data_IF_521192191893
#
_entry.id   IF_521192191893
#
_cell.length_a   1.000
_cell.length_b   1.000
_cell.length_c   1.000
_cell.angle_alpha   90.00
_cell.angle_beta   90.00
_cell.angle_gamma   90.00
#
_symmetry.space_group_name_H-M   'P 1'
#
loop_
_entity.id
_entity.type
_entity.pdbx_description
1 polymer ?
#
# COMPACT_ATOMS: atom_id res chain seq x y z
N UNK A 1 -10.36 24.78 3.91
CA UNK A 1 -11.64 24.70 3.32
C UNK A 1 -12.21 23.03 3.56
N UNK A 2 -11.72 22.52 4.73
CA UNK A 2 -12.59 21.26 4.63
C UNK A 2 -13.72 21.55 5.40
N UNK A 3 -13.96 22.29 5.79
CA UNK A 3 -15.51 22.70 6.60
C UNK A 3 -16.53 23.38 5.74
N UNK A 4 -16.34 23.78 4.73
CA UNK A 4 -16.94 24.52 3.88
C UNK A 4 -17.92 23.28 3.12
N UNK A 5 -17.63 21.88 2.95
CA UNK A 5 -18.31 21.42 2.02
C UNK A 5 -18.94 20.20 3.14
N UNK A 6 -18.66 20.48 3.99
CA UNK A 6 -19.57 19.47 5.65
C UNK A 6 -20.98 20.43 5.54
N UNK A 7 -20.27 21.74 5.90
CA UNK A 7 -21.72 22.62 6.19
C UNK A 7 -22.90 22.69 5.43
N UNK A 8 -22.14 22.78 4.04
CA UNK A 8 -22.94 23.16 2.43
C UNK A 8 -23.78 21.08 2.84
N UNK A 9 -23.10 20.05 2.74
CA UNK A 9 -24.10 18.83 2.85
C UNK A 9 -24.83 18.84 4.53
N UNK A 10 -24.47 19.49 5.60
CA UNK A 10 -25.61 19.78 6.34
C UNK A 10 -26.45 20.62 6.52
N UNK A 11 -26.12 21.38 5.59
CA UNK A 11 -27.82 22.53 5.09
C UNK A 11 -28.32 21.93 3.94
N UNK A 12 -27.73 21.53 2.51
CA UNK A 12 -28.93 20.80 1.93
C UNK A 12 -29.68 19.23 2.77
N UNK A 13 -28.99 18.82 3.67
CA UNK A 13 -29.40 17.32 4.44
C UNK A 13 -30.82 17.95 5.23
N UNK A 14 -30.52 19.10 5.96
CA UNK A 14 -31.93 19.80 6.64
C UNK A 14 -32.66 20.28 5.83
N UNK A 15 -32.44 21.16 4.41
CA UNK A 15 -33.29 21.12 3.10
C UNK A 15 -34.17 19.81 2.52
N UNK A 16 -33.64 18.69 2.58
CA UNK A 16 -34.27 17.58 2.36
C UNK A 16 -35.23 16.97 3.08
N UNK A 17 -34.78 17.07 4.47
CA UNK A 17 -35.88 16.66 5.25
C UNK A 17 -36.81 17.60 5.63
N UNK A 18 -36.81 19.05 5.69
CA UNK A 18 -37.79 19.72 5.54
C UNK A 18 -38.73 19.45 4.40
N UNK A 19 -38.29 19.35 3.38
CA UNK A 19 -39.26 19.14 1.92
C UNK A 19 -39.66 17.71 1.53
N UNK A 20 -39.37 16.33 2.80
CA UNK A 20 -40.17 15.27 3.00
C UNK A 20 -41.43 15.72 3.65
N UNK A 21 -41.37 17.00 4.59
CA UNK A 21 -41.85 16.73 5.81
C UNK A 21 -43.41 17.45 5.13
N UNK A 22 -43.14 18.40 3.89
CA UNK A 22 -44.24 19.33 3.61
C UNK A 22 -44.60 19.53 1.39
N UNK A 23 -44.82 17.95 1.73
CA UNK A 23 -45.59 17.78 0.15
C UNK A 23 -45.18 18.18 -1.13
N UNK A 24 -43.60 18.06 -1.53
CA UNK A 24 -43.14 18.87 -2.57
C UNK A 24 -42.92 17.93 -3.25
N UNK A 25 -42.67 18.20 -4.65
CA UNK A 25 -42.31 17.73 -5.47
C UNK A 25 -41.12 16.72 -5.65
N UNK A 26 -41.19 15.19 -6.01
CA UNK A 26 -40.29 14.57 -5.67
C UNK A 26 -39.01 14.36 -6.41
N UNK A 27 -39.23 15.42 -7.86
CA UNK A 27 -37.89 15.74 -8.60
C UNK A 27 -37.09 17.01 -8.38
N UNK A 28 -37.42 17.39 -7.02
CA UNK A 28 -36.96 18.48 -6.25
C UNK A 28 -35.69 17.97 -5.47
N UNK A 29 -36.53 16.84 -5.06
CA UNK A 29 -35.53 16.14 -4.12
C UNK A 29 -34.52 15.27 -4.72
N UNK A 30 -35.05 14.93 -5.98
CA UNK A 30 -33.67 14.09 -6.86
C UNK A 30 -32.53 14.99 -7.37
N UNK A 31 -33.46 16.58 -7.57
CA UNK A 31 -32.05 17.17 -7.86
C UNK A 31 -31.14 17.19 -6.81
N UNK A 32 -31.75 17.42 -5.44
CA UNK A 32 -30.77 18.36 -4.61
C UNK A 32 -29.71 16.58 -3.92
N UNK A 33 -30.50 15.70 -4.03
CA UNK A 33 -29.65 14.75 -4.14
C UNK A 33 -28.52 14.22 -4.76
N UNK A 34 -28.57 14.54 -5.77
CA UNK A 34 -27.68 14.68 -7.13
C UNK A 34 -26.93 15.76 -6.68
N UNK A 35 -27.04 16.71 -6.65
CA UNK A 35 -26.02 18.02 -6.29
C UNK A 35 -24.99 17.54 -4.60
N UNK A 36 -25.47 17.19 -3.96
CA UNK A 36 -25.31 15.94 -2.92
C UNK A 36 -24.19 15.56 -3.31
N UNK A 37 -24.47 14.36 -4.18
CA UNK A 37 -23.85 12.92 -4.39
C UNK A 37 -22.52 13.58 -5.14
N UNK A 38 -22.60 14.58 -6.25
CA UNK A 38 -21.70 15.20 -6.84
C UNK A 38 -20.52 16.26 -6.00
N UNK A 39 -20.95 17.07 -5.01
CA UNK A 39 -20.82 17.59 -4.09
C UNK A 39 -19.83 16.46 -2.50
N UNK A 40 -20.13 15.71 -2.84
CA UNK A 40 -19.39 14.43 -1.66
C UNK A 40 -18.59 13.73 -2.58
N UNK A 41 -18.61 13.61 -4.07
CA UNK A 41 -17.63 13.00 -4.71
C UNK A 41 -16.46 13.47 -4.99
N UNK A 42 -16.52 14.97 -5.43
CA UNK A 42 -15.65 16.17 -5.25
C UNK A 42 -14.56 16.16 -3.86
N UNK A 43 -15.62 15.99 -2.83
CA UNK A 43 -14.96 15.87 -1.78
C UNK A 43 -14.04 14.71 -0.96
N UNK A 44 -14.33 13.65 -1.95
CA UNK A 44 -13.57 12.44 -1.69
C UNK A 44 -12.27 12.12 -2.49
N UNK A 45 -11.79 13.26 -3.46
CA UNK A 45 -10.83 13.48 -4.33
C UNK A 45 -9.84 13.89 -3.00
N UNK A 46 -8.86 13.06 -2.83
CA UNK A 46 -7.62 12.93 -2.37
C UNK A 46 -6.95 14.31 -2.55
N UNK A 47 -7.29 15.50 -2.45
CA UNK A 47 -6.16 16.76 -2.33
C UNK A 47 -5.16 16.75 -0.97
N UNK A 48 -4.16 15.96 -1.44
CA UNK A 48 -2.83 16.02 -0.93
C UNK A 48 -2.48 17.22 -0.91
N UNK A 49 -2.67 17.75 0.38
CA UNK A 49 -1.57 19.26 0.01
C UNK A 49 -0.29 18.69 0.55
N UNK A 50 0.27 19.12 -0.80
CA UNK A 50 1.92 18.55 -1.19
C UNK A 50 2.75 19.08 0.18
N UNK A 51 3.03 18.29 0.83
CA UNK A 51 3.72 18.52 2.16
C UNK A 51 5.37 19.25 1.79
N UNK A 52 5.73 20.06 1.22
CA UNK A 52 6.97 20.73 0.60
C UNK A 52 8.20 19.66 1.32
N UNK A 53 9.37 19.36 0.72
CA UNK A 53 10.30 18.75 1.16
C UNK A 53 10.96 19.74 1.91
N UNK A 54 11.66 19.93 3.07
CA UNK A 54 12.37 20.79 3.77
C UNK A 54 13.72 20.72 3.80
N UNK A 55 13.99 21.81 2.75
CA UNK A 55 15.71 21.92 2.32
C UNK A 55 16.41 22.60 3.20
N UNK A 56 16.17 23.45 3.95
CA UNK A 56 16.61 24.05 4.99
C UNK A 56 18.28 23.83 5.54
N UNK A 57 18.60 22.28 5.44
CA UNK A 57 19.71 22.10 5.56
C UNK A 57 20.64 21.68 4.29
N UNK A 58 20.64 22.26 3.18
CA UNK A 58 21.40 21.67 2.05
C UNK A 58 21.94 22.56 1.47
N UNK A 59 23.03 22.75 0.86
CA UNK A 59 23.26 23.97 -0.07
C UNK A 59 22.64 24.18 -0.89
N UNK A 60 22.72 25.52 -1.58
CA UNK A 60 21.57 25.93 -2.32
C UNK A 60 21.95 25.00 -3.82
N UNK A 61 22.45 25.01 -4.40
CA UNK A 61 22.59 24.22 -5.44
C UNK A 61 22.44 22.51 -5.65
N UNK A 62 22.56 21.96 -4.43
CA UNK A 62 22.20 20.71 -3.52
C UNK A 62 20.99 20.71 -3.52
N UNK A 63 20.30 21.54 -3.01
CA UNK A 63 18.80 21.71 -2.92
C UNK A 63 17.53 22.24 -3.65
N UNK A 64 18.39 22.96 -4.95
CA UNK A 64 17.72 22.65 -6.22
C UNK A 64 17.54 21.01 -7.22
N UNK A 65 18.82 20.58 -7.22
CA UNK A 65 19.00 19.21 -7.41
C UNK A 65 17.91 18.17 -6.79
N UNK A 66 18.40 18.17 -5.22
CA UNK A 66 17.21 17.90 -3.93
C UNK A 66 15.69 17.45 -4.65
N UNK A 67 15.18 19.10 -4.75
CA UNK A 67 14.06 18.98 -5.21
C UNK A 67 13.48 18.40 -6.40
N UNK A 68 14.34 18.54 -7.50
CA UNK A 68 13.90 18.29 -8.81
C UNK A 68 14.10 16.28 -9.21
N UNK A 69 14.79 16.00 -8.12
CA UNK A 69 14.88 14.38 -7.87
C UNK A 69 13.54 14.41 -7.19
N UNK A 70 13.15 14.87 -6.48
CA UNK A 70 11.99 14.79 -5.43
C UNK A 70 10.46 14.65 -6.49
N UNK A 71 10.74 15.60 -6.60
CA UNK A 71 9.23 15.94 -8.00
C UNK A 71 9.63 14.87 -8.93
N UNK A 72 9.98 14.82 -9.10
CA UNK A 72 10.59 13.55 -10.35
C UNK A 72 10.13 12.25 -9.63
N UNK A 73 10.69 11.68 -8.57
CA UNK A 73 10.28 10.70 -8.12
C UNK A 73 8.65 10.62 -7.29
N UNK A 74 8.26 11.54 -6.99
CA UNK A 74 6.77 11.67 -6.75
C UNK A 74 6.04 11.48 -7.99
N UNK A 75 6.38 12.14 -9.39
CA UNK A 75 5.79 12.09 -10.20
C UNK A 75 5.51 10.54 -11.08
N UNK A 76 6.92 9.76 -11.09
CA UNK A 76 7.02 8.37 -11.37
C UNK A 76 5.89 7.37 -10.34
N UNK A 77 5.67 7.85 -9.23
CA UNK A 77 4.75 7.15 -8.03
C UNK A 77 3.95 7.41 -8.92
N UNK A 78 3.38 8.55 -9.06
CA UNK A 78 2.02 8.78 -9.33
C UNK A 78 1.52 7.92 -10.69
N UNK A 79 2.54 7.98 -11.48
CA UNK A 79 2.75 7.43 -13.11
C UNK A 79 2.15 5.93 -12.75
N UNK A 80 2.42 5.21 -11.94
CA UNK A 80 3.02 3.73 -11.84
C UNK A 80 1.19 3.56 -11.11
N UNK A 81 0.54 4.61 -10.12
CA UNK A 81 -0.59 4.03 -9.58
C UNK A 81 -1.66 4.05 -10.68
N UNK A 82 -1.63 5.32 -11.54
CA UNK A 82 -2.71 5.62 -12.33
C UNK A 82 -2.46 4.41 -13.49
N UNK A 83 -1.26 3.71 -13.69
CA UNK A 83 -1.25 2.68 -14.61
C UNK A 83 -2.28 1.39 -13.38
N UNK A 84 -1.39 1.06 -12.72
CA UNK A 84 -1.93 0.31 -11.73
C UNK A 84 -3.65 0.02 -11.79
N UNK A 85 -4.37 1.07 -11.43
CA UNK A 85 -5.60 1.24 -11.82
C UNK A 85 -6.19 0.65 -13.01
N UNK A 86 -5.65 1.33 -13.96
CA UNK A 86 -6.17 0.91 -15.20
C UNK A 86 -5.96 -0.39 -15.69
N UNK A 87 -4.95 -1.67 -15.21
CA UNK A 87 -4.77 -2.32 -15.85
C UNK A 87 -5.97 -3.39 -15.13
N UNK A 88 -6.55 -4.17 -15.84
CA UNK A 88 -7.25 -5.29 -15.76
C UNK A 88 -6.55 -6.37 -15.06
N UNK A 89 -5.20 -7.20 -15.26
CA UNK A 89 -4.54 -7.77 -14.78
C UNK A 89 -4.24 -8.37 -13.89
N UNK A 90 -5.18 -8.82 -12.76
CA UNK A 90 -4.95 -8.44 -11.24
C UNK A 90 -4.04 -8.75 -10.71
N UNK A 91 -2.84 -9.89 -11.09
CA UNK A 91 -1.77 -10.11 -10.71
C UNK A 91 -1.01 -9.04 -10.80
N UNK A 92 -0.83 -8.15 -12.26
CA UNK A 92 0.14 -7.34 -12.62
C UNK A 92 0.05 -6.18 -12.10
N UNK A 93 -1.52 -5.70 -11.44
CA UNK A 93 -1.91 -4.42 -11.00
C UNK A 93 -1.47 -4.57 -9.04
N UNK A 94 -1.39 -6.04 -8.58
CA UNK A 94 -0.84 -6.66 -7.59
C UNK A 94 0.60 -6.15 -7.26
N UNK A 95 1.01 -6.47 -7.81
CA UNK A 95 2.58 -6.86 -8.23
C UNK A 95 3.24 -5.05 -8.02
N UNK A 96 2.49 -4.12 -8.65
CA UNK A 96 2.63 -2.89 -9.07
C UNK A 96 2.25 -1.90 -7.68
N UNK A 97 1.51 -2.67 -6.92
CA UNK A 97 0.78 -2.27 -5.61
C UNK A 97 1.99 -2.86 -4.51
N UNK A 98 2.20 -3.79 -4.68
CA UNK A 98 3.90 -3.93 -3.93
C UNK A 98 4.87 -2.42 -4.34
N UNK A 99 5.32 -2.89 -5.35
CA UNK A 99 6.37 -1.95 -5.87
C UNK A 99 6.13 -0.64 -5.42
N UNK A 100 4.45 -0.10 -5.03
CA UNK A 100 4.65 1.20 -4.70
C UNK A 100 4.55 1.39 -3.29
N UNK A 101 4.05 -0.12 -2.52
CA UNK A 101 4.74 0.13 -1.00
C UNK A 101 6.43 0.45 -0.72
N UNK A 102 6.88 -0.43 -1.63
CA UNK A 102 8.27 0.03 -1.40
C UNK A 102 8.47 1.57 -1.69
N UNK A 103 8.43 2.16 -2.92
CA UNK A 103 8.31 3.48 -3.17
C UNK A 103 8.03 4.36 -2.05
N UNK A 104 7.01 4.29 -1.55
CA UNK A 104 6.53 4.73 -0.84
C UNK A 104 7.20 4.98 0.31
N UNK A 105 7.59 3.98 1.14
CA UNK A 105 8.43 3.98 2.32
C UNK A 105 9.70 4.54 1.38
N UNK A 106 10.73 4.45 0.87
CA UNK A 106 11.96 5.33 0.28
C UNK A 106 11.49 6.74 0.16
N UNK A 107 10.54 7.24 -0.40
CA UNK A 107 9.64 8.49 -0.45
C UNK A 107 9.47 9.15 0.60
N UNK A 108 8.99 8.59 1.74
CA UNK A 108 8.59 8.74 3.27
C UNK A 108 10.41 9.28 4.13
N UNK A 109 11.35 8.02 3.45
CA UNK A 109 12.70 8.48 4.57
C UNK A 109 12.99 9.18 3.92
N UNK A 110 13.36 9.93 2.63
CA UNK A 110 14.00 10.87 2.01
C UNK A 110 13.44 12.37 2.00
N UNK A 111 11.85 12.29 2.44
CA UNK A 111 11.25 13.59 2.67
C UNK A 111 11.75 14.11 4.19
N UNK A 112 11.89 12.64 5.30
CA UNK A 112 12.90 13.24 6.51
C UNK A 112 14.04 13.20 6.78
N UNK A 113 14.66 12.56 5.83
CA UNK A 113 16.52 12.81 5.18
C UNK A 113 16.68 13.06 3.94
N UNK A 114 16.55 14.30 3.27
CA UNK A 114 16.57 15.11 2.41
C UNK A 114 18.12 15.15 1.39
N UNK A 115 19.15 15.28 2.57
CA UNK A 115 20.49 14.65 2.33
C UNK A 115 20.59 13.59 1.47
N UNK A 116 20.12 12.34 1.54
CA UNK A 116 19.61 11.09 1.53
C UNK A 116 19.53 10.99 -0.08
N UNK A 117 18.19 12.32 -0.58
CA UNK A 117 17.74 11.80 -1.99
C UNK A 117 19.02 11.97 -3.24
N UNK A 118 20.04 12.24 -3.51
CA UNK A 118 20.92 11.77 -4.32
C UNK A 118 21.59 10.72 -4.00
N UNK A 119 21.53 10.00 -2.54
CA UNK A 119 21.47 8.59 -2.71
C UNK A 119 21.17 7.28 -3.34
N UNK A 120 19.44 8.15 -3.80
CA UNK A 120 18.37 7.43 -4.15
C UNK A 120 18.21 7.66 -5.56
N UNK A 121 18.87 8.51 -6.28
CA UNK A 121 19.34 8.65 -7.61
C UNK A 121 18.80 7.12 -8.71
N UNK A 122 19.53 6.45 -8.36
CA UNK A 122 19.83 5.31 -9.10
C UNK A 122 18.09 4.54 -8.76
N UNK A 123 17.15 4.35 -8.13
CA UNK A 123 16.09 4.04 -7.67
C UNK A 123 15.18 5.53 -8.51
N UNK A 124 15.59 6.67 -8.26
CA UNK A 124 14.12 7.48 -9.00
C UNK A 124 14.88 7.41 -10.68
N UNK A 125 15.60 7.52 -11.46
CA UNK A 125 16.14 7.98 -12.40
C UNK A 125 16.07 6.86 -13.46
N UNK A 126 16.39 5.36 -12.51
CA UNK A 126 16.52 4.49 -13.44
C UNK A 126 14.93 3.03 -12.83
N UNK A 127 14.90 2.42 -11.72
CA UNK A 127 14.19 2.00 -11.27
C UNK A 127 12.56 2.53 -11.28
N UNK A 128 12.55 3.42 -10.82
CA UNK A 128 11.21 4.09 -11.05
C UNK A 128 10.17 4.27 -12.24
N UNK A 129 11.37 5.64 -13.04
CA UNK A 129 10.79 5.25 -14.11
C UNK A 129 10.28 4.55 -14.86
N UNK A 130 11.53 3.50 -15.25
CA UNK A 130 11.63 2.43 -16.17
C UNK A 130 9.78 1.28 -15.90
N UNK A 131 10.14 1.37 -14.30
CA UNK A 131 8.83 0.71 -13.86
C UNK A 131 7.24 1.46 -14.06
N UNK A 132 7.47 3.00 -13.96
CA UNK A 132 6.78 3.85 -14.81
C UNK A 132 6.13 3.52 -16.30
N UNK A 133 7.02 3.68 -17.26
CA UNK A 133 6.81 3.27 -18.41
C UNK A 133 6.73 2.06 -18.81
N UNK A 134 7.22 1.05 -18.65
CA UNK A 134 6.54 -0.40 -18.26
C UNK A 134 5.24 -0.46 -18.08
N UNK A 135 4.93 -0.09 -17.32
CA UNK A 135 3.64 0.06 -16.79
C UNK A 135 2.65 0.82 -17.43
N UNK A 136 2.81 1.58 -17.79
CA UNK A 136 1.97 2.65 -18.85
C UNK A 136 2.04 1.74 -20.40
N UNK A 137 2.54 1.78 -20.93
CA UNK A 137 2.92 0.67 -22.03
C UNK A 137 2.18 -0.76 -21.99
N UNK A 138 2.21 -1.48 -20.82
CA UNK A 138 1.17 -3.00 -20.69
C UNK A 138 -0.32 -2.21 -20.08
N UNK A 139 -0.99 -0.90 -20.08
CA UNK A 139 -1.84 -0.47 -19.78
C UNK A 139 -2.88 -0.04 -21.33
N UNK A 140 -1.68 1.03 -22.09
CA UNK A 140 -1.94 0.72 -23.38
C UNK A 140 -1.95 -0.68 -24.50
N UNK A 141 -1.29 -1.21 -24.06
CA UNK A 141 -1.77 -2.72 -24.94
C UNK A 141 -3.03 -3.61 -24.46
N UNK A 142 -2.83 -3.60 -22.95
CA UNK A 142 -5.19 -3.31 -22.83
C UNK A 142 -5.80 -2.79 -23.10
N UNK A 143 -5.49 -1.44 -23.46
CA UNK A 143 -6.62 -0.30 -23.71
C UNK A 143 -7.19 -0.70 -25.55
N UNK A 144 -6.04 -1.40 -26.27
CA UNK A 144 -6.44 -1.78 -27.36
C UNK A 144 -7.22 -2.59 -27.54
N UNK A 145 -7.39 -3.76 -26.66
CA UNK A 145 -8.35 -4.93 -26.76
C UNK A 145 -8.25 -5.67 -27.92
N UNK A 146 -6.89 -5.84 -28.44
CA UNK A 146 -6.16 -7.12 -29.54
C UNK A 146 -6.09 -7.92 -28.46
N UNK A 147 -5.98 -9.28 -29.03
CA UNK A 147 -5.84 -10.36 -28.12
C UNK A 147 -5.17 -11.22 -29.02
N UNK A 148 -4.22 -11.05 -30.10
CA UNK A 148 -3.42 -11.27 -31.03
C UNK A 148 -2.20 -12.08 -29.90
N UNK A 149 -2.00 -12.92 -31.08
CA UNK A 149 -0.58 -13.63 -30.33
C UNK A 149 0.84 -12.86 -29.68
N UNK A 150 1.14 -11.91 -30.90
CA UNK A 150 1.88 -10.88 -30.81
C UNK A 150 2.00 -9.93 -29.28
N UNK A 151 0.69 -9.65 -29.17
CA UNK A 151 0.10 -8.66 -27.84
C UNK A 151 0.51 -9.41 -26.96
N UNK A 152 -0.34 -10.70 -26.75
CA UNK A 152 -0.04 -11.98 -25.68
C UNK A 152 1.26 -11.41 -25.13
N UNK A 153 2.05 -11.96 -26.25
CA UNK A 153 3.53 -12.12 -25.88
C UNK A 153 4.32 -11.07 -25.44
N UNK A 154 4.14 -9.68 -26.07
CA UNK A 154 4.83 -8.61 -25.42
C UNK A 154 4.42 -8.31 -24.01
N UNK A 155 2.80 -8.23 -23.58
CA UNK A 155 2.34 -7.98 -22.42
C UNK A 155 2.46 -9.05 -21.64
N UNK A 156 3.29 -10.20 -21.84
CA UNK A 156 3.54 -11.23 -20.78
C UNK A 156 5.16 -11.23 -20.39
N UNK A 157 6.37 -10.85 -21.54
CA UNK A 157 7.15 -10.23 -21.31
C UNK A 157 7.85 -8.73 -20.55
N UNK A 158 6.56 -7.59 -20.47
CA UNK A 158 6.08 -6.58 -19.81
C UNK A 158 6.12 -7.21 -18.45
N UNK A 159 5.39 -7.68 -18.11
CA UNK A 159 5.08 -8.07 -17.00
C UNK A 159 6.16 -8.95 -16.10
N UNK A 160 6.79 -10.03 -16.83
CA UNK A 160 8.06 -10.73 -16.49
C UNK A 160 8.91 -9.63 -15.93
N UNK A 161 9.39 -8.67 -16.71
CA UNK A 161 10.34 -7.73 -16.62
C UNK A 161 9.65 -6.88 -15.33
N UNK A 162 8.58 -6.40 -15.24
CA UNK A 162 8.03 -5.65 -13.78
C UNK A 162 8.21 -6.59 -12.82
N UNK A 163 7.91 -7.60 -12.79
CA UNK A 163 8.23 -8.42 -11.76
C UNK A 163 9.43 -9.02 -11.23
N UNK A 164 10.49 -8.56 -12.22
CA UNK A 164 11.98 -8.62 -11.53
C UNK A 164 13.18 -7.78 -11.23
N UNK A 165 11.83 -6.36 -11.07
CA UNK A 165 11.79 -4.97 -10.55
C UNK A 165 11.87 -4.97 -8.89
N UNK A 166 11.09 -5.73 -8.83
CA UNK A 166 10.68 -5.97 -6.87
C UNK A 166 12.12 -6.52 -6.15
N UNK A 167 12.56 -7.40 -6.59
CA UNK A 167 14.23 -7.65 -6.09
C UNK A 167 15.10 -5.86 -6.02
N UNK A 168 15.17 -6.06 -7.59
CA UNK A 168 15.83 -4.19 -7.50
C UNK A 168 15.53 -3.32 -6.92
N UNK A 169 14.25 -2.82 -6.75
CA UNK A 169 13.50 -2.28 -5.92
C UNK A 169 13.80 -2.13 -4.26
N UNK A 170 13.78 -3.33 -4.19
CA UNK A 170 14.09 -3.97 -2.68
C UNK A 170 15.52 -3.99 -2.05
N UNK A 171 16.56 -4.21 -2.78
CA UNK A 171 17.89 -4.36 -3.06
C UNK A 171 18.47 -2.52 -3.17
N UNK A 172 17.74 -1.59 -3.86
CA UNK A 172 18.02 -0.39 -3.86
C UNK A 172 17.93 0.43 -2.40
N UNK A 173 16.77 0.28 -2.59
CA UNK A 173 16.26 0.88 -1.12
C UNK A 173 17.44 0.62 -0.09
N UNK A 174 17.46 -1.31 0.74
CA UNK A 174 18.07 -1.57 1.29
C UNK A 174 19.97 -0.79 1.25
N UNK A 175 20.06 -0.01 0.17
CA UNK A 175 21.49 0.08 0.16
C UNK A 175 21.64 1.64 0.34
N UNK A 176 20.35 2.07 0.42
CA UNK A 176 20.36 3.24 0.88
C UNK A 176 20.42 3.15 2.38
N UNK A 177 19.55 2.60 2.92
CA UNK A 177 19.87 2.36 4.33
C UNK A 177 20.59 2.04 5.25
N UNK A 178 21.42 1.17 4.45
CA UNK A 178 22.57 0.53 5.33
C UNK A 178 23.94 1.20 5.47
N UNK A 179 24.08 2.09 4.14
CA UNK A 179 25.18 3.18 4.55
C UNK A 179 24.86 4.11 5.56
N UNK A 180 23.48 4.16 6.16
CA UNK A 180 23.07 5.36 7.50
C UNK A 180 23.30 4.90 8.68
N UNK A 181 22.45 3.45 8.65
CA UNK A 181 23.15 2.65 9.51
C UNK A 181 24.15 2.36 10.12
N UNK A 182 25.48 2.43 9.05
CA UNK A 182 26.95 2.28 9.63
C UNK A 182 27.40 3.57 9.94
N UNK A 183 27.26 4.97 9.08
CA UNK A 183 27.50 6.03 9.44
C UNK A 183 26.79 6.53 11.25
N UNK A 184 25.43 5.74 11.52
CA UNK A 184 25.10 5.84 13.21
C UNK A 184 25.99 5.52 13.79
N UNK A 185 26.32 3.68 13.34
CA UNK A 185 27.28 2.77 14.29
C UNK A 185 28.86 3.25 14.87
N UNK A 186 29.02 4.03 13.89
CA UNK A 186 30.37 4.78 13.73
C UNK A 186 30.04 6.48 14.83
N UNK A 187 29.11 6.74 14.95
CA UNK A 187 28.80 8.48 15.40
C UNK A 187 28.27 7.19 17.00
N UNK A 188 27.75 5.93 16.61
CA UNK A 188 27.48 5.33 18.50
C UNK A 188 29.10 5.20 19.24
N UNK A 189 29.69 4.61 18.01
CA UNK A 189 30.71 3.82 18.96
C UNK A 189 31.70 5.45 19.49
N UNK A 190 31.84 6.17 18.57
CA UNK A 190 32.47 7.78 19.36
C UNK A 190 31.98 8.25 20.24
N UNK A 191 30.55 8.22 20.17
CA UNK A 191 29.64 9.02 21.64
C UNK A 191 29.94 7.69 22.79
N UNK A 192 30.00 6.10 22.57
CA UNK A 192 30.66 5.55 24.13
C UNK A 192 31.70 5.52 24.44
N UNK A 193 32.75 5.85 23.06
CA UNK A 193 34.52 6.14 23.78
C UNK A 193 34.60 7.53 24.61
N UNK A 194 33.32 8.32 24.15
CA UNK A 194 33.47 10.01 24.78
C UNK A 194 32.78 9.67 26.13
N UNK A 195 31.61 9.23 26.40
CA UNK A 195 30.89 8.94 27.71
C UNK A 195 32.29 7.68 28.38
N UNK A 196 33.18 7.12 28.10
CA UNK A 196 33.96 6.16 28.80
C UNK A 196 35.15 7.11 29.14
N UNK A 197 35.39 8.29 28.38
CA UNK A 197 36.60 9.37 29.00
C UNK A 197 35.74 9.94 29.68
N UNK A 198 34.71 9.68 30.10
CA UNK A 198 34.01 11.29 30.88
C UNK A 198 33.92 10.71 31.86
N UNK A 199 34.47 8.83 32.37
CA UNK A 199 34.27 8.26 33.18
C UNK A 199 32.21 7.90 33.38
N UNK A 200 31.77 7.97 32.53
CA UNK A 200 30.05 7.54 32.32
C UNK A 200 30.14 5.68 32.13
N UNK A 201 30.48 4.82 33.00
CA UNK A 201 30.27 3.85 32.19
C UNK A 201 28.81 3.04 32.45
N UNK A 202 28.31 2.44 30.90
CA UNK A 202 27.01 2.02 30.49
C UNK A 202 27.17 0.93 30.90
N UNK A 203 26.89 0.13 31.77
CA UNK A 203 26.25 -0.91 33.25
C UNK A 203 25.58 -1.77 32.71
N UNK A 204 25.38 -1.91 31.32
CA UNK A 204 24.70 -3.36 30.37
C UNK A 204 25.93 -4.04 29.90
N UNK A 205 25.99 -4.98 30.87
CA UNK A 205 27.21 -5.64 30.40
C UNK A 205 26.39 -6.96 29.88
N UNK A 206 25.64 -7.36 28.75
CA UNK A 206 24.63 -8.42 28.37
C UNK A 206 24.55 -8.72 26.59
N UNK A 207 25.47 -8.21 25.65
CA UNK A 207 25.85 -9.36 24.70
C UNK A 207 27.41 -8.71 23.90
N UNK A 208 27.77 -9.71 24.10
CA UNK A 208 29.27 -9.98 23.83
C UNK A 208 28.45 -8.88 21.33
N UNK A 209 29.81 -8.36 21.35
CA UNK A 209 29.83 -7.65 20.43
C UNK A 209 30.59 -9.06 19.41
N UNK A 210 29.92 -9.97 19.04
CA UNK A 210 30.02 -10.11 17.63
C UNK A 210 29.73 -9.34 16.61
N UNK A 211 30.98 -8.85 16.01
CA UNK A 211 30.44 -8.05 14.69
C UNK A 211 29.11 -8.80 14.36
N UNK A 212 27.81 -8.29 14.29
CA UNK A 212 26.68 -8.64 13.36
C UNK A 212 27.38 -8.24 12.06
N UNK A 213 28.19 -9.31 11.46
CA UNK A 213 28.12 -9.64 10.08
C UNK A 213 26.70 -9.92 9.51
N UNK A 214 26.14 -8.61 9.19
CA UNK A 214 25.25 -8.72 8.07
C UNK A 214 25.15 -9.26 6.97
N UNK A 215 25.12 -10.79 7.42
CA UNK A 215 25.06 -10.92 5.97
C UNK A 215 24.72 -10.72 4.61
N UNK A 216 25.18 -10.03 4.08
CA UNK A 216 24.55 -9.25 2.85
C UNK A 216 23.75 -9.93 1.64
N UNK A 217 23.55 -11.93 2.22
CA UNK A 217 22.72 -12.67 1.68
C UNK A 217 21.14 -12.71 1.85
N UNK A 218 20.78 -11.70 2.79
CA UNK A 218 19.03 -11.63 2.76
C UNK A 218 18.45 -10.47 2.33
N UNK A 219 18.60 -10.37 1.31
CA UNK A 219 17.67 -9.02 0.88
C UNK A 219 16.09 -9.81 1.36
N UNK A 220 15.62 -8.41 1.79
CA UNK A 220 13.93 -8.64 1.84
C UNK A 220 13.49 -9.72 0.85
N UNK A 221 12.61 -10.99 1.70
CA UNK A 221 12.55 -11.85 0.40
C UNK A 221 11.51 -11.33 -0.15
N UNK A 222 11.27 -11.62 -1.90
CA UNK A 222 10.44 -11.00 -2.70
C UNK A 222 9.52 -10.98 -2.32
N UNK A 223 8.70 -10.27 -2.37
CA UNK A 223 6.70 -9.93 -2.18
C UNK A 223 6.05 -10.73 -3.21
N UNK A 224 7.16 -10.44 -4.46
CA UNK A 224 6.44 -10.66 -5.70
C UNK A 224 6.01 -11.96 -5.67
N UNK A 225 5.30 -12.27 -6.92
CA UNK A 225 4.78 -13.88 -7.51
C UNK A 225 5.79 -14.31 -8.29
N UNK A 226 6.99 -14.39 -8.01
CA UNK A 226 8.26 -14.73 -8.43
C UNK A 226 8.56 -16.39 -8.19
N UNK A 227 8.37 -17.53 -9.20
CA UNK A 227 9.09 -18.33 -9.57
C UNK A 227 9.52 -19.26 -8.75
N UNK A 228 9.05 -20.63 -8.23
CA UNK A 228 9.79 -21.54 -7.62
C UNK A 228 10.81 -22.20 -8.65
N UNK A 229 12.15 -21.72 -8.39
CA UNK A 229 13.31 -22.84 -9.33
C UNK A 229 12.92 -24.00 -9.16
N UNK A 230 12.88 -24.18 -10.03
CA UNK A 230 13.20 -25.99 -10.51
C UNK A 230 14.05 -26.58 -10.46
N UNK A 231 14.56 -27.48 -9.27
CA UNK A 231 16.04 -27.98 -9.69
C UNK A 231 16.08 -28.71 -10.37
N UNK A 232 17.18 -28.63 -10.98
CA UNK A 232 17.44 -29.49 -12.21
C UNK A 232 17.46 -31.32 -12.33
N UNK A 233 16.08 -31.54 -13.34
CA UNK A 233 16.13 -33.43 -13.74
C UNK A 233 17.37 -33.64 -13.46
N UNK A 234 17.83 -34.69 -12.37
CA UNK A 234 18.57 -36.10 -12.46
C UNK A 234 18.49 -36.47 -11.56
N UNK A 235 18.36 -37.96 -12.01
CA UNK A 235 18.17 -39.51 -10.94
C UNK A 235 16.84 -39.97 -10.39
N UNK A 236 16.46 -40.56 -11.26
CA UNK A 236 15.25 -41.58 -10.52
C UNK A 236 15.48 -42.36 -10.03
N UNK A 237 14.99 -42.28 -8.52
CA UNK A 237 15.22 -43.27 -7.86
C UNK A 237 13.58 -43.81 -6.93
N UNK A 238 12.75 -44.76 -7.36
CA UNK A 238 11.88 -45.38 -6.52
C UNK A 238 11.69 -45.25 -5.67
N UNK A 239 10.82 -45.43 -4.42
CA UNK A 239 10.72 -45.71 -3.14
C UNK A 239 9.64 -45.40 -2.94
N UNK A 240 8.16 -46.37 -2.57
CA UNK A 240 7.11 -46.51 -1.86
C UNK A 240 6.06 -45.25 -1.61
N UNK A 241 5.04 -45.81 -2.02
CA UNK A 241 3.87 -45.06 -2.05
C UNK A 241 3.76 -44.69 -0.55
N UNK A 242 3.19 -43.49 -0.23
CA UNK A 242 2.31 -43.13 1.23
C UNK A 242 1.30 -41.79 0.52
N UNK A 243 0.04 -41.97 0.18
CA UNK A 243 -0.51 -41.22 0.03
C UNK A 243 -1.20 -40.13 1.14
N UNK A 244 -0.29 -38.93 1.06
CA UNK A 244 -0.42 -37.96 1.97
C UNK A 244 -1.58 -37.22 1.52
N UNK A 245 -2.56 -36.94 2.28
CA UNK A 245 -3.80 -35.93 2.10
C UNK A 245 -3.28 -34.55 1.74
N UNK A 246 -3.46 -33.81 1.22
CA UNK A 246 -2.92 -32.53 0.78
C UNK A 246 -2.93 -31.68 2.22
N UNK A 247 -1.52 -31.45 2.74
CA UNK A 247 -1.59 -30.67 3.56
C UNK A 247 -1.78 -29.28 3.65
N UNK A 248 -2.89 -28.80 4.08
CA UNK A 248 -3.08 -27.39 4.06
C UNK A 248 -2.51 -26.68 5.37
N UNK A 249 -1.17 -26.46 4.59
CA UNK A 249 -0.53 -26.13 5.43
C UNK A 249 -1.35 -24.18 5.93
N UNK A 250 -0.82 -24.36 7.11
CA UNK A 250 -2.07 -22.89 7.46
C UNK A 250 -0.64 -21.75 7.60
N UNK A 251 -0.82 -21.42 6.58
CA UNK A 251 0.56 -19.82 6.49
C UNK A 251 -0.25 -19.14 7.32
N UNK A 252 1.20 -19.01 8.49
CA UNK A 252 0.89 -17.42 9.42
C UNK A 252 1.03 -16.41 8.83
N UNK A 253 0.76 -14.92 9.06
CA UNK A 253 0.94 -13.92 8.80
C UNK A 253 2.04 -13.49 8.83
N UNK A 254 2.89 -13.31 8.21
CA UNK A 254 4.41 -12.63 8.14
C UNK A 254 4.26 -11.68 9.10
N UNK A 255 5.42 -11.57 10.25
CA UNK A 255 5.61 -10.77 11.43
C UNK A 255 5.64 -9.37 10.70
N UNK A 256 6.10 -8.74 10.08
CA UNK A 256 6.08 -7.39 9.46
C UNK A 256 4.86 -7.19 8.72
N UNK A 257 3.81 -7.86 8.68
CA UNK A 257 2.18 -7.57 8.39
C UNK A 257 1.44 -7.91 9.70
N UNK A 258 2.12 -8.11 10.27
CA UNK A 258 0.79 -8.95 11.65
C UNK A 258 0.07 -7.85 12.23
N UNK A 259 0.99 -6.27 12.17
CA UNK A 259 0.45 -5.04 12.63
C UNK A 259 -0.95 -4.66 12.08
N UNK A 260 -0.20 -4.62 10.38
CA UNK A 260 -1.35 -3.59 9.79
C UNK A 260 -2.33 -4.67 9.62
N UNK A 261 -2.50 -5.50 9.34
CA UNK A 261 -3.51 -6.89 9.35
C UNK A 261 -4.44 -6.48 10.51
N UNK A 262 -3.86 -6.32 11.90
CA UNK A 262 -4.69 -6.32 12.84
C UNK A 262 -4.88 -5.02 12.88
N UNK A 263 -4.45 -3.85 12.44
CA UNK A 263 -5.24 -2.97 12.36
C UNK A 263 -6.39 -2.87 11.50
N UNK A 264 -6.34 -3.14 10.46
CA UNK A 264 -6.92 -3.32 9.23
C UNK A 264 -8.31 -4.34 9.76
N UNK A 265 -8.17 -5.13 10.94
CA UNK A 265 -9.30 -6.03 11.29
C UNK A 265 -9.80 -5.29 12.12
N UNK A 266 -9.74 -4.37 13.17
CA UNK A 266 -10.26 -3.85 14.32
C UNK A 266 -10.70 -2.82 13.28
N UNK A 267 -10.37 -1.92 12.26
CA UNK A 267 -11.10 -0.94 11.25
C UNK A 267 -12.34 -1.55 10.94
N UNK A 268 -12.11 -2.63 10.80
CA UNK A 268 -13.52 -3.13 9.46
C UNK A 268 -14.29 -3.39 10.75
N UNK A 269 -13.68 -4.27 11.75
CA UNK A 269 -14.99 -4.53 12.59
C UNK A 269 -15.56 -3.04 13.21
N UNK A 270 -14.76 -2.43 13.85
CA UNK A 270 -15.22 -1.09 14.06
C UNK A 270 -16.79 -0.33 13.44
N UNK A 271 -15.93 -0.18 12.06
CA UNK A 271 -16.50 0.34 10.98
C UNK A 271 -18.44 -0.72 10.75
N UNK A 272 -18.53 -1.87 10.93
CA UNK A 272 -19.42 -2.93 10.49
C UNK A 272 -20.18 -2.56 11.61
N UNK A 273 -19.85 -2.46 12.78
CA UNK A 273 -20.49 -1.82 14.26
C UNK A 273 -21.32 -0.84 14.40
N UNK A 274 -20.65 0.36 13.69
CA UNK A 274 -20.82 1.74 14.39
C UNK A 274 -21.58 1.93 12.80
N UNK A 275 -21.02 1.92 11.61
CA UNK A 275 -21.29 2.47 9.90
C UNK A 275 -22.03 1.48 9.52
N UNK A 276 -22.39 0.31 9.90
CA UNK A 276 -22.75 -0.41 9.34
C UNK A 276 -24.59 -0.86 9.04
N UNK A 277 -25.43 -0.34 9.30
CA UNK A 277 -27.03 0.83 8.96
C UNK A 277 -26.83 1.07 7.56
N UNK A 278 -25.68 2.00 7.43
CA UNK A 278 -25.44 2.59 5.82
C UNK A 278 -24.50 1.78 5.01
N UNK A 279 -24.33 0.94 5.24
CA UNK A 279 -22.94 -0.29 4.65
C UNK A 279 -21.94 0.51 4.08
N UNK A 280 -21.24 1.27 4.99
CA UNK A 280 -20.30 1.91 4.84
C UNK A 280 -18.88 0.77 4.67
N UNK A 281 -19.10 -0.09 5.72
CA UNK A 281 -17.95 -1.09 5.51
C UNK A 281 -17.87 -1.92 4.44
N UNK A 282 -19.16 -2.12 4.13
CA UNK A 282 -19.16 -2.75 2.58
C UNK A 282 -18.77 -2.37 1.67
N UNK A 283 -18.47 -0.88 1.45
CA UNK A 283 -17.42 0.11 0.46
C UNK A 283 -16.05 0.50 0.68
N UNK A 284 -15.62 0.21 2.12
CA UNK A 284 -14.57 0.35 2.80
C UNK A 284 -14.08 -1.26 2.62
N UNK A 285 -14.56 -2.37 2.26
CA UNK A 285 -13.96 -3.66 1.49
C UNK A 285 -14.03 -3.93 -0.01
N UNK A 286 -13.89 -2.44 -0.29
CA UNK A 286 -14.09 -2.80 -1.67
C UNK A 286 -15.40 -3.00 -2.74
N UNK A 287 -16.81 -3.93 -1.55
CA UNK A 287 -17.78 -4.71 -2.25
C UNK A 287 -18.77 -3.40 -2.48
N UNK A 288 -18.92 -2.68 -3.77
CA UNK A 288 -19.65 -1.25 -3.85
C UNK A 288 -21.08 -2.11 -4.12
N UNK A 289 -21.16 -3.53 -5.06
CA UNK A 289 -22.55 -3.31 -5.10
C UNK A 289 -23.21 -3.85 -4.14
N UNK A 290 -22.76 -4.33 -2.95
CA UNK A 290 -23.12 -4.73 -1.66
C UNK A 290 -23.77 -3.80 -1.01
N UNK A 291 -22.79 -2.67 -0.74
CA UNK A 291 -22.72 -1.22 -0.17
C UNK A 291 -23.84 -0.80 -0.44
N UNK A 292 -24.34 -0.62 -2.17
CA UNK A 292 -25.23 0.17 -2.31
C UNK A 292 -26.70 -0.77 -2.13
N UNK A 293 -26.27 -2.25 -2.01
CA UNK A 293 -27.93 -2.73 -1.42
C UNK A 293 -28.19 -2.58 -0.14
N UNK A 294 -27.12 -2.29 0.40
CA UNK A 294 -27.47 -2.14 2.19
C UNK A 294 -27.84 -0.43 2.36
N UNK A 295 -27.36 0.16 1.64
CA UNK A 295 -27.77 1.72 1.29
C UNK A 295 -29.35 2.00 0.77
N UNK A 296 -29.75 0.70 -0.39
CA UNK A 296 -31.28 0.72 -0.68
C UNK A 296 -32.02 0.33 0.70
N UNK A 297 -31.97 -0.89 1.44
CA UNK A 297 -32.45 -1.22 2.67
C UNK A 297 -32.17 -1.03 4.05
N UNK A 298 -31.43 0.31 4.28
CA UNK A 298 -31.14 0.90 5.72
C UNK A 298 -32.43 1.22 5.92
N UNK A 299 -33.31 1.21 5.65
CA UNK A 299 -34.66 1.60 6.08
C UNK A 299 -35.60 0.55 6.89
N UNK A 300 -35.10 -0.81 6.05
CA UNK A 300 -35.81 -2.07 6.91
C UNK A 300 -35.06 -2.57 8.32
N UNK A 301 -33.90 -1.93 8.76
CA UNK A 301 -33.12 -2.31 10.15
C UNK A 301 -32.02 -3.79 9.76
N UNK A 302 -32.31 -4.78 8.73
CA UNK A 302 -31.77 -5.89 8.23
C UNK A 302 -30.51 -5.54 8.41
N UNK A 303 -30.25 -4.38 7.55
CA UNK A 303 -28.60 -3.96 7.33
C UNK A 303 -27.44 -3.94 8.31
N UNK A 304 -28.23 -3.31 9.22
CA UNK A 304 -27.76 -3.50 10.83
C UNK A 304 -27.28 -4.27 11.53
N UNK A 305 -28.61 -5.55 11.57
CA UNK A 305 -28.38 -6.79 12.11
C UNK A 305 -27.02 -8.01 11.72
N UNK A 306 -27.10 -7.76 10.13
CA UNK A 306 -25.97 -8.21 9.47
C UNK A 306 -24.80 -7.45 9.51
N UNK A 307 -24.67 -6.20 9.67
CA UNK A 307 -23.64 -5.51 9.72
C UNK A 307 -22.81 -5.90 11.28
N UNK A 308 -23.50 -6.41 12.37
CA UNK A 308 -22.86 -6.07 13.69
C UNK A 308 -22.54 -7.72 14.04
N UNK A 309 -23.36 -8.71 13.36
CA UNK A 309 -22.70 -10.10 12.93
C UNK A 309 -21.45 -10.37 12.16
N UNK A 310 -21.23 -9.49 11.15
CA UNK A 310 -20.11 -9.36 10.28
C UNK A 310 -18.94 -8.82 11.39
N UNK A 311 -19.23 -7.41 11.99
CA UNK A 311 -18.55 -6.68 13.05
C UNK A 311 -17.94 -7.97 13.85
N UNK A 312 -18.67 -8.61 14.57
CA UNK A 312 -18.31 -9.21 15.64
C UNK A 312 -17.79 -10.73 14.89
N UNK A 313 -17.81 -11.41 13.41
CA UNK A 313 -17.06 -12.25 13.39
C UNK A 313 -15.82 -11.73 12.86
N UNK A 314 -15.71 -10.68 12.37
CA UNK A 314 -14.36 -9.96 12.28
C UNK A 314 -13.51 -9.89 13.48
N UNK A 315 -13.99 -9.39 14.39
CA UNK A 315 -13.45 -8.87 15.73
C UNK A 315 -12.65 -10.38 16.67
N UNK A 316 -13.57 -11.37 16.29
CA UNK A 316 -12.78 -12.67 16.58
C UNK A 316 -12.64 -13.55 15.60
N UNK A 317 -12.39 -12.93 14.33
CA UNK A 317 -11.61 -13.64 13.59
C UNK A 317 -9.83 -14.34 13.83
N UNK A 318 -9.32 -15.11 14.11
CA UNK A 318 -7.73 -15.51 14.28
C UNK A 318 -6.95 -14.66 13.12
N UNK A 319 -5.93 -14.09 13.54
CA UNK A 319 -5.47 -12.69 12.32
C UNK A 319 -4.93 -13.40 11.29
N UNK A 320 -4.33 -14.99 11.32
CA UNK A 320 -4.04 -15.80 10.36
C UNK A 320 -5.22 -16.15 9.26
N UNK A 321 -5.89 -16.31 9.57
CA UNK A 321 -7.26 -16.50 8.92
C UNK A 321 -7.77 -15.12 8.38
N UNK A 322 -8.11 -13.46 8.79
CA UNK A 322 -8.51 -12.56 8.06
C UNK A 322 -7.32 -12.45 7.27
N UNK A 323 -6.00 -12.46 7.16
CA UNK A 323 -4.71 -12.57 6.38
C UNK A 323 -5.35 -13.48 5.27
N UNK A 324 -5.36 -14.82 5.14
CA UNK A 324 -5.35 -15.29 4.16
C UNK A 324 -6.89 -15.33 3.91
N UNK A 325 -8.04 -14.70 4.01
CA UNK A 325 -9.16 -14.24 3.34
C UNK A 325 -9.12 -12.93 2.59
N UNK A 326 -8.75 -12.05 3.04
CA UNK A 326 -8.69 -10.56 2.58
C UNK A 326 -7.33 -10.34 1.83
N UNK A 327 -5.97 -11.30 2.21
CA UNK A 327 -4.55 -10.43 1.58
C UNK A 327 -4.30 -11.49 0.53
N UNK A 328 -5.17 -12.85 0.53
CA UNK A 328 -4.52 -13.65 -0.44
C UNK A 328 -5.73 -13.28 -1.62
#
# INVERSE_FOLDING_TARGET
MRNIYGLLALLLGSGGIYTILNDYSPAVCLLLMLGMGISVYKGQLPQQEVRKLDLSQLAAEQADTALADWEKARGDYQRIEEARRKIRDSQLSRQLGLMQQESARLLNYVEKHPERIAAAGRFIHYYQDRAASLSEQYSELEETKLETEQVRQVKARLKETIVSFDEAYSAEFTKIINSQLLDMDAELTVMQQSLEAEGISNNQQGSTAEAVELNAAKAPQATGIGRKKRPRRGAVTKVGGQETAPFKEKITTPDNLRSSVLFQKVIMSGLAIVLGTFGVHKFFQGKTKWGMAYLFLFWTMIPTLVSIVEGIRYLFMPVDDFYNQYYR
#
